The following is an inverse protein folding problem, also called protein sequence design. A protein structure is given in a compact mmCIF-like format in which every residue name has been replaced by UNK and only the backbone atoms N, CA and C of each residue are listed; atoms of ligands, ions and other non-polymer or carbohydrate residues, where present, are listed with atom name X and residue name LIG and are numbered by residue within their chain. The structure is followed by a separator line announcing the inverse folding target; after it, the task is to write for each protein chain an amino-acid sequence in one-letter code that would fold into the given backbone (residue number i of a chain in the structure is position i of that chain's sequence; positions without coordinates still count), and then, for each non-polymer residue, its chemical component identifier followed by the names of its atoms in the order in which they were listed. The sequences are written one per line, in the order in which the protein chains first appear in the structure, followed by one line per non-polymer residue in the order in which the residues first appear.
data_IF_962747698890
#
_entry.id   IF_962747698890
#
_cell.length_a   1.000
_cell.length_b   1.000
_cell.length_c   1.000
_cell.angle_alpha   90.00
_cell.angle_beta   90.00
_cell.angle_gamma   90.00
#
_symmetry.space_group_name_H-M   'P 1'
#
loop_
_entity.id
_entity.type
_entity.pdbx_description
1 polymer ?
#
# COMPACT_ATOMS: atom_id res chain seq x y z
N UNK A 1 -46.28 -0.08 -25.35
CA UNK A 1 -47.94 0.13 -24.40
C UNK A 1 -47.52 -1.13 -23.36
N UNK A 2 -46.95 -0.90 -21.91
CA UNK A 2 -47.25 -2.26 -21.22
C UNK A 2 -48.01 -1.98 -20.18
N UNK A 3 -49.30 -3.16 -20.21
CA UNK A 3 -50.60 -3.14 -19.14
C UNK A 3 -50.03 -3.51 -18.03
N UNK A 4 -50.63 -2.20 -17.36
CA UNK A 4 -50.05 -2.50 -16.05
C UNK A 4 -51.12 -3.63 -15.25
N UNK A 5 -50.43 -4.96 -15.42
CA UNK A 5 -50.80 -6.15 -14.81
C UNK A 5 -50.99 -5.75 -13.31
N UNK A 6 -51.63 -5.35 -12.71
CA UNK A 6 -51.90 -5.45 -11.21
C UNK A 6 -51.43 -6.66 -10.74
N UNK A 7 -50.50 -7.07 -9.49
CA UNK A 7 -50.34 -8.22 -8.94
C UNK A 7 -51.51 -9.04 -8.69
N UNK A 8 -51.23 -10.08 -9.02
CA UNK A 8 -52.99 -11.21 -8.67
C UNK A 8 -53.11 -11.05 -7.19
N UNK A 9 -54.00 -11.62 -6.56
CA UNK A 9 -54.37 -11.84 -5.05
C UNK A 9 -53.62 -12.63 -4.35
N UNK A 10 -52.69 -13.29 -4.93
CA UNK A 10 -52.12 -14.67 -4.73
C UNK A 10 -50.60 -14.18 -4.37
N UNK A 11 -50.33 -13.23 -5.57
CA UNK A 11 -48.87 -12.82 -5.06
C UNK A 11 -48.50 -11.74 -4.57
N UNK A 12 -49.34 -10.53 -4.02
CA UNK A 12 -49.72 -9.66 -3.23
C UNK A 12 -48.80 -10.28 -1.52
N UNK A 13 -49.32 -11.23 -1.26
CA UNK A 13 -48.91 -11.98 0.42
C UNK A 13 -47.39 -11.68 0.06
N UNK A 14 -47.19 -12.77 -0.88
CA UNK A 14 -45.46 -13.37 -1.20
C UNK A 14 -44.82 -12.51 -1.22
N UNK A 15 -44.98 -10.77 -2.12
CA UNK A 15 -44.52 -9.86 -1.89
C UNK A 15 -44.36 -9.22 -0.84
N UNK A 16 -45.25 -9.07 0.15
CA UNK A 16 -45.18 -8.34 1.57
C UNK A 16 -43.90 -9.42 2.64
N UNK A 17 -44.16 -10.20 2.40
CA UNK A 17 -43.06 -11.14 3.28
C UNK A 17 -41.64 -10.81 2.86
N UNK A 18 -41.85 -10.77 1.60
CA UNK A 18 -40.46 -10.18 1.15
C UNK A 18 -39.87 -9.24 1.00
N UNK A 19 -40.76 -7.91 1.46
CA UNK A 19 -40.42 -6.89 1.68
C UNK A 19 -40.33 -6.33 3.48
N UNK A 20 -41.04 -7.62 4.23
CA UNK A 20 -40.55 -7.81 5.55
C UNK A 20 -39.03 -8.08 6.36
N UNK A 21 -38.97 -9.00 5.52
CA UNK A 21 -37.60 -10.18 5.13
C UNK A 21 -36.75 -9.01 5.00
N UNK A 22 -36.91 -8.17 3.52
CA UNK A 22 -35.90 -6.88 3.23
C UNK A 22 -35.70 -5.90 4.52
N UNK A 23 -36.40 -5.38 4.88
CA UNK A 23 -36.39 -4.57 6.13
C UNK A 23 -36.12 -5.15 7.45
N UNK A 24 -36.23 -6.38 7.87
CA UNK A 24 -35.42 -7.18 9.45
C UNK A 24 -34.06 -6.36 8.80
N UNK A 25 -33.52 -7.63 7.72
CA UNK A 25 -32.31 -8.18 7.52
C UNK A 25 -31.33 -6.67 6.99
N UNK A 26 -32.24 -5.55 6.45
CA UNK A 26 -31.35 -4.25 6.56
C UNK A 26 -31.12 -3.56 7.98
N UNK A 27 -32.23 -3.58 8.54
CA UNK A 27 -32.33 -2.96 9.82
C UNK A 27 -31.43 -3.87 10.69
N UNK A 28 -31.14 -5.29 10.87
CA UNK A 28 -30.11 -5.81 11.55
C UNK A 28 -28.41 -5.27 10.82
N UNK A 29 -28.37 -5.71 9.45
CA UNK A 29 -27.18 -5.72 9.25
C UNK A 29 -26.68 -3.82 9.42
N UNK A 30 -27.67 -3.03 9.39
CA UNK A 30 -27.60 -1.93 9.18
C UNK A 30 -27.06 -1.04 11.22
N UNK A 31 -27.36 -2.01 12.36
CA UNK A 31 -27.66 -2.12 13.62
C UNK A 31 -26.05 -2.36 14.03
N UNK A 32 -25.51 -3.44 13.16
CA UNK A 32 -24.26 -4.45 13.23
C UNK A 32 -23.21 -3.26 12.84
N UNK A 33 -23.26 -2.61 11.84
CA UNK A 33 -22.62 -1.90 11.18
C UNK A 33 -22.65 -0.53 11.87
N UNK A 34 -23.44 -0.12 12.46
CA UNK A 34 -23.14 1.07 13.50
C UNK A 34 -22.43 0.73 14.84
N UNK A 35 -22.63 -0.33 15.24
CA UNK A 35 -21.58 -0.78 16.36
C UNK A 35 -20.44 -1.03 15.53
N UNK A 36 -20.06 -0.55 14.67
CA UNK A 36 -18.30 -0.99 14.01
C UNK A 36 -17.73 0.57 14.31
N UNK A 37 -18.73 1.49 14.14
CA UNK A 37 -17.86 2.72 14.27
C UNK A 37 -16.98 2.67 15.36
N UNK A 38 -15.50 3.37 15.40
CA UNK A 38 -15.15 4.24 14.25
C UNK A 38 -14.42 3.61 12.73
N UNK A 39 -14.48 1.94 12.27
CA UNK A 39 -14.02 1.88 11.50
C UNK A 39 -14.09 2.30 10.03
N UNK A 40 -12.71 1.86 9.81
CA UNK A 40 -13.46 2.97 8.20
C UNK A 40 -14.56 2.02 6.90
N UNK A 41 -14.91 3.07 6.90
CA UNK A 41 -16.54 2.17 5.72
C UNK A 41 -17.65 1.98 6.50
N UNK A 42 -17.30 2.12 7.59
CA UNK A 42 -19.21 1.29 8.91
C UNK A 42 -19.85 2.70 8.72
N UNK A 43 -19.35 4.08 8.95
CA UNK A 43 -20.04 5.12 8.56
C UNK A 43 -21.20 4.99 7.42
N UNK A 44 -20.49 4.91 5.98
CA UNK A 44 -21.36 4.69 4.60
C UNK A 44 -22.24 3.59 4.69
N UNK A 45 -21.62 2.45 5.29
CA UNK A 45 -22.22 0.87 5.60
C UNK A 45 -23.41 1.56 6.01
N UNK A 46 -23.69 2.21 6.34
CA UNK A 46 -24.83 2.24 7.81
C UNK A 46 -25.95 2.89 6.41
N UNK A 47 -25.42 4.15 6.40
CA UNK A 47 -25.97 4.81 5.47
C UNK A 47 -26.82 4.36 4.03
N UNK A 48 -25.84 3.61 3.00
CA UNK A 48 -26.56 2.33 2.14
C UNK A 48 -27.37 1.84 2.79
N UNK A 49 -27.27 0.58 3.77
CA UNK A 49 -28.22 -0.10 4.35
C UNK A 49 -29.64 1.07 4.89
N UNK A 50 -29.07 1.39 5.66
CA UNK A 50 -30.63 2.56 6.00
C UNK A 50 -31.28 3.19 4.37
N UNK A 51 -30.50 3.20 3.36
CA UNK A 51 -31.53 3.86 2.51
C UNK A 51 -31.74 2.67 1.20
N UNK A 52 -31.49 1.68 1.51
CA UNK A 52 -32.24 0.37 1.04
C UNK A 52 -33.06 0.21 1.74
N UNK A 53 -32.95 -0.39 3.53
CA UNK A 53 -33.93 -0.28 4.21
C UNK A 53 -35.39 0.52 3.74
N UNK A 54 -35.22 1.78 3.66
CA UNK A 54 -35.83 2.97 3.66
C UNK A 54 -37.00 2.89 2.35
N UNK A 55 -35.86 2.66 1.34
CA UNK A 55 -36.80 2.37 -0.47
C UNK A 55 -37.89 0.69 0.11
N UNK A 56 -37.63 -0.08 0.60
CA UNK A 56 -38.30 -0.97 0.67
C UNK A 56 -39.12 -0.28 1.84
N UNK A 57 -39.00 0.17 3.01
CA UNK A 57 -40.53 0.56 3.62
C UNK A 57 -41.40 1.39 2.87
N UNK A 58 -40.90 2.22 2.04
CA UNK A 58 -41.30 3.33 0.91
C UNK A 58 -42.25 2.43 0.25
N UNK A 59 -41.64 1.03 -0.57
CA UNK A 59 -42.23 0.39 -1.31
C UNK A 59 -43.48 -0.52 -0.59
N UNK A 60 -43.09 -1.39 0.37
CA UNK A 60 -43.90 -1.92 1.11
C UNK A 60 -44.80 -0.68 1.69
N UNK A 61 -45.09 0.14 1.96
CA UNK A 61 -46.74 1.10 2.11
C UNK A 61 -47.47 1.32 0.98
N UNK A 62 -46.50 1.26 -0.38
CA UNK A 62 -46.71 1.75 -1.54
C UNK A 62 -47.74 0.78 -1.89
N UNK A 63 -47.70 -0.86 -1.74
CA UNK A 63 -47.87 -1.60 -2.41
C UNK A 63 -49.08 -2.21 -1.37
N UNK A 64 -49.07 -1.37 -0.38
CA UNK A 64 -50.13 -1.73 1.21
C UNK A 64 -51.73 -0.81 1.02
N UNK A 65 -51.28 0.38 -0.17
CA UNK A 65 -52.11 1.19 0.01
C UNK A 65 -52.81 1.22 -1.22
N UNK A 66 -54.59 1.21 -1.49
CA UNK A 66 -55.64 1.72 -2.29
C UNK A 66 -55.35 3.17 -2.51
N UNK A 67 -55.47 3.74 -2.31
CA UNK A 67 -55.40 5.63 -3.01
C UNK A 67 -53.78 5.73 -3.43
N UNK A 68 -54.23 6.10 -4.70
CA UNK A 68 -53.57 6.89 -5.72
C UNK A 68 -52.98 7.97 -5.12
N UNK A 69 -52.89 9.33 -4.11
CA UNK A 69 -52.39 10.12 -3.57
C UNK A 69 -51.73 9.76 -2.60
N UNK A 70 -51.94 8.07 -1.65
CA UNK A 70 -50.62 7.46 -1.18
C UNK A 70 -49.92 6.93 -1.85
N UNK A 71 -50.12 6.55 -2.94
CA UNK A 71 -48.99 5.62 -3.96
C UNK A 71 -47.98 6.92 -3.93
N UNK A 72 -48.60 8.22 -4.53
CA UNK A 72 -47.80 9.04 -5.15
C UNK A 72 -46.81 9.67 -3.32
N UNK A 73 -47.01 10.00 -2.45
CA UNK A 73 -46.76 9.87 -1.24
C UNK A 73 -45.52 9.00 -1.48
N UNK A 74 -46.24 7.52 -0.99
CA UNK A 74 -44.53 6.51 -0.84
C UNK A 74 -43.48 6.56 -2.01
N UNK A 75 -44.11 6.83 -2.99
CA UNK A 75 -43.08 6.69 -4.02
C UNK A 75 -42.23 8.27 -4.12
N UNK A 76 -42.71 9.12 -4.28
CA UNK A 76 -42.33 10.58 -3.49
C UNK A 76 -40.63 10.01 -2.37
N UNK A 77 -41.50 9.85 -1.30
CA UNK A 77 -40.38 9.27 -0.33
C UNK A 77 -39.50 8.03 -0.39
N UNK A 78 -39.62 7.16 -1.49
CA UNK A 78 -39.16 5.73 -2.33
C UNK A 78 -37.38 6.70 -3.25
N UNK A 79 -38.00 7.84 -3.67
CA UNK A 79 -36.56 8.43 -4.30
C UNK A 79 -35.74 8.66 -3.72
N UNK A 80 -36.14 9.33 -2.10
CA UNK A 80 -34.69 9.64 -1.08
C UNK A 80 -33.93 8.41 -1.12
N UNK A 81 -34.45 7.48 -0.98
CA UNK A 81 -33.21 5.97 -0.65
C UNK A 81 -32.98 5.67 -2.32
N UNK A 82 -33.61 5.45 -3.19
CA UNK A 82 -32.90 5.18 -4.40
C UNK A 82 -31.79 6.40 -4.57
N UNK A 83 -31.67 7.15 -4.68
CA UNK A 83 -30.75 8.41 -4.60
C UNK A 83 -29.58 8.42 -4.46
N UNK A 84 -29.82 8.01 -2.61
CA UNK A 84 -28.70 7.79 -1.77
C UNK A 84 -28.23 6.31 -1.51
N UNK A 85 -28.66 5.42 -2.26
CA UNK A 85 -27.69 3.85 -2.01
C UNK A 85 -26.78 4.13 -2.94
N UNK A 86 -26.49 4.96 -4.59
CA UNK A 86 -24.92 4.22 -5.45
C UNK A 86 -24.50 5.53 -4.89
N UNK A 87 -24.36 6.68 -4.05
CA UNK A 87 -23.94 7.33 -3.32
C UNK A 87 -23.20 6.92 -2.04
N UNK A 88 -23.59 6.26 -1.32
CA UNK A 88 -22.98 5.74 -0.38
C UNK A 88 -22.34 4.87 -0.81
N UNK A 89 -23.05 3.84 -1.53
CA UNK A 89 -22.22 2.73 -1.98
C UNK A 89 -20.86 2.94 -2.46
N UNK A 90 -20.63 4.16 -3.53
CA UNK A 90 -19.35 4.45 -3.63
C UNK A 90 -18.54 5.08 -2.74
N UNK A 91 -18.88 5.76 -1.55
CA UNK A 91 -17.99 6.00 -0.44
C UNK A 91 -17.96 4.82 0.30
N UNK A 92 -18.73 3.73 0.54
CA UNK A 92 -18.81 2.76 1.26
C UNK A 92 -17.17 2.25 0.50
N UNK A 93 -17.43 1.97 -0.62
CA UNK A 93 -16.04 1.26 -1.51
C UNK A 93 -15.09 2.07 -1.73
N UNK A 94 -14.50 3.34 -1.41
CA UNK A 94 -13.70 3.72 -1.56
C UNK A 94 -13.14 4.08 0.30
N UNK A 95 -13.62 4.24 1.16
CA UNK A 95 -13.18 4.31 2.59
C UNK A 95 -12.97 2.96 3.00
N UNK A 96 -13.55 1.83 2.73
CA UNK A 96 -13.04 0.81 3.25
C UNK A 96 -12.14 0.18 2.51
N UNK A 97 -11.61 0.22 0.97
CA UNK A 97 -10.75 0.11 0.56
C UNK A 97 -9.48 0.82 0.78
N UNK A 98 -9.21 2.19 1.74
CA UNK A 98 -8.39 2.95 2.03
C UNK A 98 -8.38 4.20 0.68
N UNK A 99 -9.61 4.05 -0.19
CA UNK A 99 -8.77 5.38 -1.19
C UNK A 99 -9.64 6.65 -0.55
N UNK A 100 -9.82 6.81 0.47
CA UNK A 100 -10.50 8.34 1.49
C UNK A 100 -10.14 9.40 0.69
N UNK A 101 -8.74 9.69 -0.09
CA UNK A 101 -8.27 10.73 -0.58
C UNK A 101 -9.26 11.26 -1.75
N UNK A 102 -10.14 10.57 -2.59
CA UNK A 102 -11.00 10.89 -3.41
C UNK A 102 -12.15 10.92 -3.02
N UNK A 103 -12.80 10.84 -1.29
CA UNK A 103 -13.92 11.68 -0.70
C UNK A 103 -13.62 12.84 -0.05
N UNK A 104 -13.45 13.82 -0.94
CA UNK A 104 -13.02 15.27 -0.27
C UNK A 104 -13.93 15.71 -0.22
N UNK A 105 -14.52 17.28 0.62
CA UNK A 105 -15.93 17.48 0.55
C UNK A 105 -16.43 17.92 -0.89
N UNK A 106 -15.57 18.56 -1.76
CA UNK A 106 -15.99 18.91 -3.00
C UNK A 106 -16.58 18.01 -3.70
N UNK A 107 -15.42 16.97 -3.94
CA UNK A 107 -16.30 15.47 -4.82
C UNK A 107 -17.48 14.62 -4.24
N UNK A 108 -17.80 14.79 -2.90
CA UNK A 108 -18.86 14.52 -2.03
C UNK A 108 -19.86 15.59 -2.57
N UNK A 109 -19.74 16.78 -2.20
CA UNK A 109 -20.94 17.86 -3.03
C UNK A 109 -21.29 17.49 -4.46
N UNK A 110 -20.54 17.21 -5.32
CA UNK A 110 -20.77 17.02 -6.71
C UNK A 110 -21.59 15.94 -6.96
N UNK A 111 -21.02 14.82 -6.81
CA UNK A 111 -21.72 13.65 -6.57
C UNK A 111 -23.54 13.92 -6.04
N UNK A 112 -23.85 14.69 -4.85
CA UNK A 112 -24.54 14.75 -4.11
C UNK A 112 -25.70 15.42 -5.07
N UNK A 113 -25.18 16.63 -6.33
CA UNK A 113 -25.73 17.41 -6.80
C UNK A 113 -27.40 16.96 -7.61
N UNK A 114 -26.71 15.50 -8.94
CA UNK A 114 -27.53 15.01 -9.32
C UNK A 114 -28.79 14.29 -8.13
N UNK A 115 -28.46 13.71 -7.22
CA UNK A 115 -29.67 13.08 -6.21
C UNK A 115 -30.33 14.30 -5.56
N UNK A 116 -30.41 15.65 -5.15
CA UNK A 116 -30.65 16.62 -4.54
C UNK A 116 -31.79 16.56 -5.82
N UNK A 117 -31.02 17.41 -7.07
CA UNK A 117 -32.09 17.51 -8.31
C UNK A 117 -32.74 16.69 -8.28
N UNK A 118 -32.77 15.27 -8.15
CA UNK A 118 -33.75 14.19 -8.58
C UNK A 118 -34.53 14.09 -7.52
N UNK A 119 -34.46 14.28 -6.25
CA UNK A 119 -35.48 15.20 -5.02
C UNK A 119 -36.63 15.64 -5.07
N UNK A 120 -35.46 16.84 -5.50
CA UNK A 120 -36.42 17.89 -6.11
C UNK A 120 -37.46 17.91 -7.12
N UNK A 121 -37.16 16.69 -8.25
CA UNK A 121 -38.29 16.81 -9.22
C UNK A 121 -38.91 15.61 -8.85
N UNK A 122 -38.92 14.76 -7.77
CA UNK A 122 -39.62 13.77 -7.06
C UNK A 122 -40.77 14.35 -6.31
N UNK A 123 -40.57 15.34 -5.59
CA UNK A 123 -41.81 16.57 -5.19
C UNK A 123 -42.19 17.28 -5.60
N UNK A 124 -41.90 17.74 -7.13
CA UNK A 124 -42.38 18.53 -8.18
C UNK A 124 -43.44 17.47 -9.38
N UNK A 125 -43.86 16.99 -8.94
CA UNK A 125 -44.25 15.98 -10.66
C UNK A 125 -45.75 16.37 -10.92
N UNK A 126 -46.21 17.39 -9.63
CA UNK A 126 -47.37 18.28 -10.97
C UNK A 126 -46.84 19.27 -11.77
N UNK A 127 -45.88 19.63 -12.09
CA UNK A 127 -45.32 20.99 -12.93
C UNK A 127 -44.45 20.15 -13.97
N UNK A 128 -44.19 19.16 -13.72
CA UNK A 128 -43.43 18.38 -15.18
C UNK A 128 -43.84 16.80 -14.93
N UNK A 129 -43.57 16.22 -16.23
CA UNK A 129 -43.41 14.69 -16.40
C UNK A 129 -41.92 14.20 -16.43
N UNK A 130 -40.80 15.01 -15.84
CA UNK A 130 -39.77 14.34 -16.33
C UNK A 130 -39.16 13.18 -15.51
N UNK A 131 -39.86 12.89 -14.47
CA UNK A 131 -39.58 12.02 -13.42
C UNK A 131 -40.23 10.81 -13.12
N UNK A 132 -41.62 11.29 -12.75
CA UNK A 132 -42.71 10.76 -12.17
C UNK A 132 -44.07 11.47 -13.33
N UNK A 133 -44.68 10.03 -13.81
CA UNK A 133 -45.68 10.48 -15.04
C UNK A 133 -46.78 10.14 -14.58
N UNK A 134 -47.79 11.05 -14.35
CA UNK A 134 -49.31 10.50 -13.50
C UNK A 134 -50.24 10.67 -14.81
N UNK A 135 -50.96 9.34 -14.64
CA UNK A 135 -51.91 9.19 -16.06
C UNK A 135 -53.28 8.81 -15.08
N UNK A 136 -54.52 9.10 -15.75
CA UNK A 136 -55.66 8.74 -15.31
C UNK A 136 -56.46 7.91 -15.97
N UNK A 137 -56.56 6.96 -15.40
CA UNK A 137 -56.71 5.63 -15.54
C UNK A 137 -58.07 6.14 -16.68
N UNK A 138 -57.84 5.48 -18.04
CA UNK A 138 -58.96 5.80 -19.26
C UNK A 138 -60.17 4.84 -19.03
N UNK A 139 -60.71 3.86 -17.85
CA UNK A 139 -61.48 3.34 -17.98
C UNK A 139 -62.47 3.40 -17.08
N UNK A 140 -62.78 5.11 -16.26
CA UNK A 140 -64.40 5.17 -15.84
C UNK A 140 -64.04 5.76 -14.29
N UNK A 141 -63.14 5.16 -13.74
CA UNK A 141 -62.62 5.14 -12.10
C UNK A 141 -62.72 6.57 -11.47
N UNK A 142 -61.91 7.23 -12.56
CA UNK A 142 -60.82 8.15 -12.07
C UNK A 142 -59.49 8.03 -11.62
N UNK A 143 -58.95 6.76 -11.32
CA UNK A 143 -58.23 6.37 -9.98
C UNK A 143 -56.89 7.26 -11.05
N UNK A 144 -56.04 7.39 -10.04
CA UNK A 144 -54.83 7.70 -10.49
C UNK A 144 -53.29 6.55 -10.97
N UNK A 145 -52.82 6.63 -12.12
CA UNK A 145 -51.76 5.45 -12.19
C UNK A 145 -50.51 6.14 -11.79
N UNK A 146 -49.58 5.85 -11.66
CA UNK A 146 -48.40 6.36 -10.77
C UNK A 146 -47.53 5.58 -11.69
N UNK A 147 -46.60 6.15 -13.00
CA UNK A 147 -46.08 5.65 -13.71
C UNK A 147 -44.58 6.25 -13.71
N UNK A 148 -43.30 5.70 -13.28
CA UNK A 148 -41.99 6.17 -13.18
C UNK A 148 -41.76 5.81 -14.57
N UNK A 149 -40.74 6.68 -15.34
CA UNK A 149 -40.73 7.37 -16.27
C UNK A 149 -40.43 8.82 -16.92
N UNK A 150 -40.12 9.22 -17.94
CA UNK A 150 -39.28 10.51 -18.21
C UNK A 150 -38.20 10.43 -18.78
N UNK A 151 -37.52 11.49 -19.69
CA UNK A 151 -36.04 11.73 -19.72
C UNK A 151 -35.37 11.81 -18.33
N UNK A 152 -35.85 12.06 -17.33
CA UNK A 152 -34.87 12.46 -15.65
C UNK A 152 -34.58 10.88 -15.63
N UNK A 153 -35.80 10.44 -15.78
CA UNK A 153 -35.38 8.60 -15.20
C UNK A 153 -33.82 8.09 -15.85
N UNK A 154 -34.59 8.53 -17.03
CA UNK A 154 -33.04 7.33 -17.89
C UNK A 154 -31.80 8.20 -17.32
N UNK A 155 -31.58 9.21 -17.44
CA UNK A 155 -30.67 10.24 -16.53
C UNK A 155 -30.09 9.77 -14.99
N UNK A 156 -30.57 9.93 -14.32
CA UNK A 156 -30.32 9.36 -12.50
C UNK A 156 -30.51 7.81 -12.84
N UNK A 157 -31.15 6.39 -13.82
CA UNK A 157 -30.82 5.30 -13.85
C UNK A 157 -29.43 5.19 -14.37
N UNK A 158 -28.32 5.82 -15.26
CA UNK A 158 -27.16 5.95 -15.98
C UNK A 158 -26.33 6.24 -14.74
N UNK A 159 -26.36 7.30 -14.08
CA UNK A 159 -26.04 8.04 -13.20
C UNK A 159 -25.55 6.81 -11.77
N UNK A 160 -26.63 6.02 -11.53
CA UNK A 160 -26.86 5.00 -10.32
C UNK A 160 -25.67 3.48 -10.83
N UNK A 161 -26.19 3.39 -12.44
CA UNK A 161 -24.94 2.27 -13.04
C UNK A 161 -23.96 2.55 -13.24
N UNK A 162 -23.44 3.99 -13.33
CA UNK A 162 -22.16 4.34 -13.14
C UNK A 162 -21.84 4.25 -12.00
N UNK A 163 -21.83 4.79 -10.63
CA UNK A 163 -21.83 5.24 -9.44
C UNK A 163 -21.71 3.34 -8.79
N UNK A 164 -22.20 2.71 -9.41
CA UNK A 164 -22.25 0.85 -9.00
C UNK A 164 -21.01 0.66 -9.47
N UNK A 165 -20.59 0.63 -10.60
CA UNK A 165 -19.64 -0.15 -11.18
C UNK A 165 -18.61 0.97 -10.99
N UNK A 166 -17.91 2.50 -10.36
CA UNK A 166 -17.23 2.92 -10.04
C UNK A 166 -16.97 2.51 -8.23
N UNK A 167 -17.95 1.87 -7.81
CA UNK A 167 -17.49 1.54 -6.30
C UNK A 167 -17.60 -0.50 -6.66
N UNK A 168 -17.25 -0.92 -7.46
CA UNK A 168 -17.08 -2.71 -7.90
C UNK A 168 -15.89 -2.54 -7.34
N UNK A 169 -15.48 -1.59 -8.81
CA UNK A 169 -14.10 -2.02 -8.99
C UNK A 169 -12.65 -1.96 -7.96
N UNK A 170 -13.21 -1.28 -6.94
CA UNK A 170 -12.40 -1.69 -5.91
C UNK A 170 -12.13 -3.00 -5.12
N UNK A 171 -13.59 -3.09 -4.94
CA UNK A 171 -13.27 -4.38 -4.20
C UNK A 171 -13.33 -5.63 -5.59
N UNK A 172 -13.27 -5.26 -6.62
CA UNK A 172 -13.22 -6.49 -7.77
C UNK A 172 -11.68 -6.78 -7.81
N UNK A 173 -11.19 -5.58 -7.27
CA UNK A 173 -9.58 -5.15 -7.35
C UNK A 173 -8.89 -6.26 -6.56
N UNK A 174 -9.86 -6.06 -5.25
CA UNK A 174 -9.70 -7.04 -3.92
C UNK A 174 -9.79 -8.55 -3.60
N UNK A 175 -10.80 -8.88 -4.51
CA UNK A 175 -10.82 -10.30 -4.89
C UNK A 175 -9.83 -10.83 -5.62
N UNK A 176 -9.03 -10.14 -7.05
CA UNK A 176 -8.65 -10.79 -7.42
C UNK A 176 -6.88 -10.65 -6.92
N UNK A 177 -6.89 -9.82 -6.09
CA UNK A 177 -5.56 -9.16 -4.62
C UNK A 177 -5.04 -10.60 -4.59
N UNK A 178 -3.58 -11.06 -4.29
CA UNK A 178 -2.93 -12.05 -3.69
C UNK A 178 -3.47 -12.72 -2.28
N UNK A 179 -3.95 -12.18 -1.57
CA UNK A 179 -4.15 -12.20 -0.28
C UNK A 179 -5.77 -12.97 0.24
N UNK A 180 -5.44 -14.16 0.02
CA UNK A 180 -7.01 -15.28 0.14
C UNK A 180 -8.06 -14.63 1.62
N UNK A 181 -7.35 -13.79 2.60
CA UNK A 181 -7.84 -13.41 3.50
C UNK A 181 -8.95 -12.27 3.22
N UNK A 182 -9.08 -11.75 2.08
CA UNK A 182 -10.30 -10.56 1.47
C UNK A 182 -11.07 -11.72 0.44
N UNK A 183 -10.97 -12.48 0.37
CA UNK A 183 -11.97 -12.94 -0.69
C UNK A 183 -13.28 -13.55 -0.28
N UNK A 184 -13.59 -13.65 1.18
CA UNK A 184 -14.74 -14.23 1.30
C UNK A 184 -15.54 -12.82 1.80
N UNK A 185 -14.70 -11.45 2.27
CA UNK A 185 -15.21 -10.42 2.66
C UNK A 185 -15.89 -9.74 0.99
N UNK A 186 -15.09 -10.21 -0.08
CA UNK A 186 -14.97 -9.21 -1.09
C UNK A 186 -16.18 -9.92 -2.13
N UNK A 187 -16.41 -11.49 -1.72
CA UNK A 187 -17.38 -12.16 -2.64
C UNK A 187 -18.84 -11.55 -2.10
N UNK A 188 -19.18 -11.81 -0.63
CA UNK A 188 -20.44 -11.57 0.03
C UNK A 188 -20.41 -9.67 -0.26
N UNK A 189 -19.91 -8.88 -0.04
CA UNK A 189 -19.83 -7.25 0.04
C UNK A 189 -20.60 -7.50 -2.09
N UNK A 190 -19.85 -8.15 -2.87
CA UNK A 190 -20.30 -8.11 -4.42
C UNK A 190 -21.70 -8.79 -4.53
N UNK A 191 -21.83 -10.36 -3.58
CA UNK A 191 -23.07 -10.39 -3.77
C UNK A 191 -23.98 -9.53 -3.15
N UNK A 192 -24.07 -8.54 -2.44
CA UNK A 192 -24.76 -7.97 -1.48
C UNK A 192 -25.48 -6.69 -2.38
N UNK A 193 -24.11 -6.48 -3.42
CA UNK A 193 -24.36 -5.03 -4.43
C UNK A 193 -24.79 -5.47 -6.05
N UNK A 194 -24.49 -6.85 -6.10
CA UNK A 194 -24.68 -7.30 -7.44
C UNK A 194 -26.52 -7.65 -7.83
N UNK A 195 -26.96 -8.44 -6.56
CA UNK A 195 -28.30 -8.63 -6.25
C UNK A 195 -29.53 -7.71 -6.78
N UNK A 196 -29.39 -6.67 -6.04
CA UNK A 196 -29.86 -5.60 -6.66
C UNK A 196 -29.71 -5.04 -7.47
N UNK A 197 -28.60 -4.72 -8.11
CA UNK A 197 -28.58 -4.00 -9.65
C UNK A 197 -28.65 -4.70 -10.49
N UNK A 198 -28.50 -6.22 -10.15
CA UNK A 198 -28.87 -7.04 -11.60
C UNK A 198 -30.64 -7.13 -12.01
N UNK A 199 -30.68 -7.20 -10.54
CA UNK A 199 -32.67 -7.37 -10.57
C UNK A 199 -33.03 -6.04 -11.18
N UNK A 200 -32.59 -4.66 -10.69
CA UNK A 200 -33.11 -2.75 -11.24
C UNK A 200 -33.06 -3.62 -12.63
N UNK A 201 -31.61 -4.09 -13.15
CA UNK A 201 -31.06 -3.50 -14.20
C UNK A 201 -32.40 -4.30 -15.52
N UNK A 202 -32.62 -6.03 -15.06
CA UNK A 202 -33.47 -6.37 -15.47
C UNK A 202 -35.00 -6.33 -15.74
N UNK A 203 -35.25 -5.54 -14.23
CA UNK A 203 -36.58 -4.72 -14.54
C UNK A 203 -36.41 -3.57 -15.75
N UNK A 204 -35.83 -2.80 -15.48
CA UNK A 204 -35.65 -1.67 -16.07
C UNK A 204 -35.70 -2.40 -17.54
N UNK A 205 -35.22 -3.15 -17.94
CA UNK A 205 -34.95 -3.61 -19.31
C UNK A 205 -36.49 -4.41 -19.91
N UNK A 206 -36.93 -4.11 -18.92
CA UNK A 206 -38.41 -5.40 -18.96
C UNK A 206 -37.89 -6.91 -19.22
N UNK A 207 -36.88 -7.62 -19.05
CA UNK A 207 -36.39 -8.67 -19.04
C UNK A 207 -37.70 -9.72 -18.06
N UNK A 208 -37.97 -9.43 -16.78
CA UNK A 208 -38.86 -9.98 -15.77
C UNK A 208 -40.12 -9.82 -16.04
N UNK A 209 -40.65 -10.13 -17.16
CA UNK A 209 -41.97 -10.12 -17.83
C UNK A 209 -42.95 -9.03 -17.46
N UNK A 210 -42.80 -7.92 -17.03
CA UNK A 210 -43.61 -7.29 -16.92
C UNK A 210 -44.20 -6.95 -15.90
N UNK A 211 -43.45 -7.42 -14.93
CA UNK A 211 -43.69 -7.11 -13.11
C UNK A 211 -44.06 -5.69 -13.13
N UNK A 212 -45.63 -5.27 -12.25
CA UNK A 212 -46.11 -4.35 -12.13
C UNK A 212 -45.45 -3.41 -10.89
N UNK A 213 -44.59 -4.09 -10.22
CA UNK A 213 -43.78 -3.34 -9.18
C UNK A 213 -42.15 -3.50 -9.25
N UNK A 214 -41.22 -2.53 -9.03
CA UNK A 214 -39.64 -3.05 -8.84
C UNK A 214 -39.20 -3.60 -8.32
N UNK A 215 -38.76 -5.38 -8.24
CA UNK A 215 -38.22 -5.88 -7.60
C UNK A 215 -36.98 -6.04 -6.45
N UNK A 216 -36.73 -4.68 -7.48
CA UNK A 216 -34.94 -4.79 -6.60
C UNK A 216 -35.30 -4.57 -5.18
N UNK A 217 -36.24 -3.70 -4.14
CA UNK A 217 -36.31 -3.58 -2.91
C UNK A 217 -36.81 -5.14 -2.20
N UNK A 218 -36.57 -6.38 -3.06
CA UNK A 218 -37.06 -7.29 -2.38
C UNK A 218 -35.62 -8.17 -2.38
N UNK A 219 -34.82 -7.99 -3.72
CA UNK A 219 -33.66 -8.03 -3.82
C UNK A 219 -32.67 -7.73 -2.28
N UNK A 220 -33.09 -6.81 -1.41
CA UNK A 220 -32.40 -6.14 -0.24
C UNK A 220 -32.24 -7.09 0.76
N UNK A 221 -33.32 -7.88 0.54
CA UNK A 221 -33.29 -9.27 1.56
C UNK A 221 -31.81 -9.86 1.23
N UNK A 222 -31.48 -10.38 0.60
CA UNK A 222 -30.67 -10.74 0.00
C UNK A 222 -29.21 -10.22 0.43
N UNK A 223 -28.95 -9.21 -0.09
CA UNK A 223 -27.90 -7.58 0.55
C UNK A 223 -27.96 -7.67 1.68
N UNK A 224 -28.90 -7.90 2.48
CA UNK A 224 -28.97 -7.70 4.00
C UNK A 224 -28.34 -9.06 4.58
N UNK A 225 -28.92 -10.19 4.12
CA UNK A 225 -28.08 -11.25 4.36
C UNK A 225 -26.71 -11.47 4.38
N UNK A 226 -26.53 -10.98 2.91
CA UNK A 226 -24.48 -11.31 2.93
C UNK A 226 -24.13 -9.73 3.60
N UNK A 227 -24.43 -9.05 3.55
CA UNK A 227 -23.26 -7.82 4.50
C UNK A 227 -24.17 -8.46 6.03
N UNK A 228 -24.22 -8.57 6.66
CA UNK A 228 -24.88 -9.58 8.06
C UNK A 228 -23.30 -10.58 8.14
N UNK A 229 -23.48 -11.37 6.88
CA UNK A 229 -22.21 -12.70 6.67
C UNK A 229 -21.15 -11.99 6.65
N UNK A 230 -20.68 -10.97 5.83
CA UNK A 230 -19.08 -9.79 5.98
C UNK A 230 -19.19 -9.39 7.13
N UNK A 231 -20.29 -8.76 7.81
CA UNK A 231 -19.46 -8.48 8.93
C UNK A 231 -19.90 -9.25 10.32
N UNK A 232 -20.31 -10.17 10.22
CA UNK A 232 -20.12 -11.39 11.46
C UNK A 232 -19.64 -12.84 11.32
N UNK A 233 -19.52 -13.39 9.71
CA UNK A 233 -18.26 -14.48 9.58
C UNK A 233 -17.17 -14.09 9.11
N UNK A 234 -16.94 -13.25 8.39
CA UNK A 234 -15.80 -12.56 7.70
C UNK A 234 -15.08 -11.57 8.45
N UNK A 235 -15.43 -10.90 9.33
CA UNK A 235 -15.44 -10.04 10.40
C UNK A 235 -14.42 -8.76 9.69
N UNK A 236 -15.44 -8.19 8.52
CA UNK A 236 -15.51 -7.07 7.59
C UNK A 236 -14.91 -5.93 7.90
N UNK A 237 -14.95 -5.35 9.63
CA UNK A 237 -14.05 -4.54 10.08
C UNK A 237 -12.70 -4.49 10.46
N UNK A 238 -12.68 -5.66 11.25
CA UNK A 238 -11.78 -6.48 11.87
C UNK A 238 -10.33 -6.36 11.52
N UNK A 239 -10.70 -6.86 10.09
CA UNK A 239 -9.66 -7.39 9.01
C UNK A 239 -9.94 -5.92 7.86
N UNK A 240 -10.19 -4.78 7.74
CA UNK A 240 -10.33 -3.89 6.79
C UNK A 240 -8.95 -3.96 6.28
N UNK A 241 -8.96 -3.63 4.75
CA UNK A 241 -7.39 -3.49 4.13
C UNK A 241 -7.17 -2.23 4.02
N UNK A 242 -8.09 -1.29 4.60
CA UNK A 242 -7.60 0.09 4.51
C UNK A 242 -6.44 0.63 5.34
N UNK A 243 -6.70 0.04 6.77
CA UNK A 243 -4.95 0.13 7.39
C UNK A 243 -4.04 -0.25 7.17
N UNK A 244 -3.63 -1.78 6.87
CA UNK A 244 -2.55 -1.83 5.94
C UNK A 244 -2.26 -1.05 4.53
N UNK A 245 -2.76 -0.74 3.83
CA UNK A 245 -2.32 0.53 2.91
C UNK A 245 -1.86 1.42 3.19
N UNK A 246 -2.78 2.15 4.22
CA UNK A 246 -2.37 3.55 4.85
C UNK A 246 -0.89 3.47 5.55
N UNK A 247 -1.03 1.76 6.13
CA UNK A 247 0.16 2.11 6.68
C UNK A 247 1.52 1.78 5.65
N UNK A 248 1.11 0.71 4.75
CA UNK A 248 2.57 0.94 3.62
C UNK A 248 3.03 1.86 3.17
N UNK A 249 1.44 3.16 3.48
CA UNK A 249 1.94 4.37 2.60
C UNK A 249 3.03 5.21 3.72
N UNK A 250 2.17 4.94 5.08
CA UNK A 250 2.72 6.29 6.07
C UNK A 250 3.84 5.37 6.41
N UNK A 251 4.47 4.01 6.13
CA UNK A 251 5.81 3.38 6.53
C UNK A 251 6.48 3.94 4.90
N UNK A 252 6.45 4.11 3.97
CA UNK A 252 7.13 4.63 2.69
C UNK A 252 7.40 6.01 3.04
N UNK A 253 6.11 6.73 3.11
CA UNK A 253 6.69 8.32 3.45
C UNK A 253 7.34 9.20 4.69
N UNK A 254 7.16 8.22 5.62
CA UNK A 254 8.12 8.06 6.84
C UNK A 254 9.52 7.18 7.48
N UNK A 255 9.52 6.48 6.73
CA UNK A 255 10.78 5.94 6.52
C UNK A 255 12.24 7.45 6.21
N UNK A 256 13.28 6.61 7.22
CA UNK A 256 14.48 7.68 7.63
C UNK A 256 15.35 7.74 6.22
N UNK A 257 15.30 6.68 5.66
CA UNK A 257 16.14 6.18 4.32
C UNK A 257 15.29 6.86 3.20
N UNK A 258 15.87 7.32 2.07
CA UNK A 258 15.41 7.52 1.01
C UNK A 258 15.15 6.37 0.26
N UNK A 259 14.09 6.41 -0.62
CA UNK A 259 13.47 5.36 -1.45
C UNK A 259 12.65 6.41 -2.28
N UNK A 260 13.48 5.34 -3.81
CA UNK A 260 12.58 5.78 -4.73
C UNK A 260 12.20 4.76 -5.90
N UNK A 261 11.36 4.38 -6.70
CA UNK A 261 10.93 3.52 -7.37
C UNK A 261 11.01 3.45 -8.88
N UNK A 262 11.22 3.28 -10.02
CA UNK A 262 11.45 3.35 -11.36
C UNK A 262 11.17 2.35 -12.09
N UNK A 263 10.49 2.75 -13.01
CA UNK A 263 9.78 1.74 -13.92
C UNK A 263 10.78 1.09 -14.94
N UNK A 264 10.53 -0.14 -15.52
CA UNK A 264 11.35 -0.47 -16.78
C UNK A 264 11.98 0.47 -17.83
N UNK A 265 11.21 1.90 -17.88
CA UNK A 265 12.01 2.64 -18.60
C UNK A 265 12.56 4.11 -17.97
N UNK A 266 13.03 3.75 -17.16
CA UNK A 266 13.78 4.53 -15.91
C UNK A 266 13.06 5.73 -15.62
N UNK A 267 11.58 5.84 -15.62
CA UNK A 267 10.78 6.93 -15.10
C UNK A 267 10.45 7.12 -13.62
N UNK A 268 10.46 7.71 -13.11
CA UNK A 268 9.69 7.67 -11.32
C UNK A 268 8.38 7.57 -11.68
N UNK A 269 8.52 6.08 -10.73
CA UNK A 269 6.41 5.87 -10.62
C UNK A 269 6.28 6.16 -9.23
N UNK A 270 7.52 6.10 -8.03
CA UNK A 270 6.93 6.75 -6.42
C UNK A 270 8.29 7.22 -5.68
N UNK A 271 8.34 8.24 -4.80
CA UNK A 271 9.48 8.69 -4.14
C UNK A 271 8.81 8.91 -3.07
N UNK A 272 10.06 8.66 -2.15
CA UNK A 272 9.52 9.47 -0.27
C UNK A 272 10.00 10.81 -0.20
N UNK A 273 9.39 11.29 0.98
CA UNK A 273 10.10 12.60 1.57
C UNK A 273 11.36 12.64 1.80
N UNK A 274 12.19 11.54 2.19
CA UNK A 274 13.21 11.76 2.43
C UNK A 274 14.21 11.80 1.65
N UNK A 275 13.99 10.95 0.42
CA UNK A 275 14.68 10.46 -0.60
C UNK A 275 14.45 11.92 -1.83
N UNK A 276 12.86 12.64 -1.39
CA UNK A 276 13.13 14.36 -2.37
C UNK A 276 13.90 15.51 -1.73
N UNK A 277 14.14 14.95 -0.81
CA UNK A 277 14.90 15.81 0.40
C UNK A 277 15.93 15.97 -0.13
N UNK A 278 16.90 14.53 -0.57
CA UNK A 278 18.21 14.35 -0.79
C UNK A 278 18.50 14.90 -2.23
N UNK A 279 17.60 14.48 -2.99
CA UNK A 279 17.67 15.04 -4.20
C UNK A 279 17.80 16.61 -4.87
N UNK A 280 16.95 17.39 -3.88
CA UNK A 280 16.71 18.95 -3.72
C UNK A 280 15.24 18.82 -4.91
N UNK A 281 14.90 18.26 -4.99
CA UNK A 281 13.52 18.20 -5.56
C UNK A 281 12.21 17.83 -4.87
N UNK A 282 10.46 17.99 -5.25
CA UNK A 282 9.25 17.87 -4.92
C UNK A 282 8.60 16.69 -5.41
N UNK A 283 8.18 15.67 -4.73
CA UNK A 283 7.20 14.69 -5.36
C UNK A 283 6.88 14.78 -6.19
N UNK A 284 6.21 15.89 -6.10
CA UNK A 284 5.55 16.92 -7.55
C UNK A 284 6.18 17.02 -8.84
N UNK A 285 7.33 17.10 -8.73
CA UNK A 285 8.10 17.33 -10.22
C UNK A 285 8.83 16.12 -10.34
N UNK A 286 8.92 15.24 -9.32
CA UNK A 286 9.44 13.94 -9.59
C UNK A 286 8.78 12.93 -10.49
N UNK A 287 7.18 12.72 -10.02
CA UNK A 287 6.88 11.98 -10.18
C UNK A 287 6.04 11.51 -11.86
N UNK A 288 6.42 10.69 -12.41
CA UNK A 288 6.24 10.44 -14.00
C UNK A 288 7.71 11.41 -14.78
N UNK A 289 8.66 11.61 -13.92
CA UNK A 289 9.86 12.33 -14.62
C UNK A 289 10.72 11.06 -15.10
N UNK A 290 11.33 11.46 -16.15
CA UNK A 290 12.69 10.31 -16.60
C UNK A 290 13.94 10.82 -15.06
N UNK A 291 13.72 9.12 -14.68
CA UNK A 291 14.95 9.31 -13.62
C UNK A 291 16.01 10.14 -13.54
N UNK A 292 16.70 9.74 -14.81
CA UNK A 292 17.86 11.22 -15.06
C UNK A 292 18.29 12.62 -14.78
N UNK A 293 16.73 13.33 -15.24
CA UNK A 293 16.48 14.48 -15.00
C UNK A 293 16.47 14.75 -13.86
N UNK A 294 15.72 14.25 -12.50
CA UNK A 294 15.18 14.08 -11.40
C UNK A 294 16.59 13.72 -10.27
N UNK A 295 17.03 12.72 -10.00
CA UNK A 295 18.18 11.99 -9.53
C UNK A 295 19.05 12.71 -9.90
N UNK A 296 20.17 13.10 -9.22
CA UNK A 296 21.66 13.63 -9.14
C UNK A 296 22.31 12.50 -9.55
N UNK A 297 23.41 12.38 -10.39
CA UNK A 297 24.14 11.21 -10.71
C UNK A 297 23.60 10.11 -10.81
N UNK A 298 22.84 9.81 -11.23
CA UNK A 298 21.57 8.77 -11.67
C UNK A 298 22.08 8.12 -12.91
N UNK A 299 23.47 8.05 -13.32
CA UNK A 299 24.20 7.01 -14.25
C UNK A 299 25.16 5.99 -13.28
N UNK A 300 25.16 6.83 -12.08
CA UNK A 300 26.23 5.92 -10.94
C UNK A 300 25.40 5.02 -10.21
N UNK A 301 24.06 4.69 -10.62
CA UNK A 301 23.40 4.37 -9.09
C UNK A 301 23.86 2.79 -10.12
N UNK A 302 23.21 1.68 -8.85
CA UNK A 302 23.81 -0.02 -9.10
C UNK A 302 22.41 -0.10 -10.16
N UNK A 303 23.05 -0.79 -11.33
CA UNK A 303 21.83 -1.72 -12.22
C UNK A 303 22.05 -3.34 -12.20
N UNK A 304 22.30 -3.80 -11.05
CA UNK A 304 22.39 -5.31 -10.64
C UNK A 304 21.63 -4.87 -9.34
N UNK A 305 20.58 -6.16 -9.75
CA UNK A 305 20.09 -6.93 -8.22
C UNK A 305 20.59 -6.80 -7.00
N UNK A 306 21.07 -6.45 -5.55
CA UNK A 306 21.46 -6.55 -4.51
C UNK A 306 22.72 -6.04 -4.76
N UNK A 307 22.99 -5.12 -5.25
CA UNK A 307 24.50 -4.23 -5.47
C UNK A 307 24.45 -2.86 -5.02
N UNK A 308 25.38 -2.79 -4.35
CA UNK A 308 25.41 -1.05 -3.91
C UNK A 308 26.72 -0.40 -4.12
N UNK A 309 26.34 1.03 -3.90
CA UNK A 309 27.58 1.98 -4.92
C UNK A 309 27.24 3.06 -3.35
N UNK A 310 28.82 3.75 -2.84
CA UNK A 310 28.57 4.91 -2.34
C UNK A 310 28.75 5.83 -3.00
N UNK A 311 27.61 7.08 -2.77
CA UNK A 311 27.18 8.12 -3.72
C UNK A 311 27.20 9.54 -2.34
N UNK A 312 27.66 9.88 -3.14
CA UNK A 312 27.50 11.49 -2.63
C UNK A 312 26.87 12.86 -3.01
N UNK A 313 25.67 13.42 -1.92
CA UNK A 313 24.88 14.31 -2.68
C UNK A 313 25.12 15.59 -2.13
N UNK A 314 25.32 16.42 -2.42
CA UNK A 314 25.48 18.02 -1.74
C UNK A 314 23.90 19.03 -1.72
N UNK A 315 23.84 19.97 -0.84
CA UNK A 315 23.06 20.54 -1.59
C UNK A 315 23.54 21.77 -1.27
N UNK A 316 24.55 22.01 -1.30
CA UNK A 316 25.48 23.60 -1.42
C UNK A 316 25.97 23.57 -0.13
N UNK A 317 25.86 23.75 1.04
CA UNK A 317 26.08 23.60 2.33
C UNK A 317 26.54 22.47 3.03
N UNK A 318 26.01 21.17 3.09
CA UNK A 318 26.21 19.76 3.48
C UNK A 318 26.44 19.20 2.57
N UNK A 319 27.52 18.10 2.43
CA UNK A 319 27.90 16.99 1.49
C UNK A 319 27.03 15.22 2.85
N UNK A 320 26.59 14.92 1.98
CA UNK A 320 26.30 13.29 2.94
C UNK A 320 26.65 12.29 2.11
N UNK A 321 26.95 11.12 2.77
CA UNK A 321 27.43 9.90 1.99
C UNK A 321 26.27 9.11 2.20
N UNK A 322 25.84 8.55 1.00
CA UNK A 322 24.60 7.68 1.15
C UNK A 322 25.53 6.51 0.39
N UNK A 323 24.86 5.00 0.88
CA UNK A 323 24.90 3.59 0.83
C UNK A 323 23.65 3.57 -0.66
N UNK A 324 23.65 3.14 -1.42
CA UNK A 324 22.58 3.46 -2.68
C UNK A 324 22.76 1.94 -3.33
N UNK A 325 21.74 0.93 -2.78
CA UNK A 325 21.16 0.14 -3.02
C UNK A 325 20.18 -0.06 -4.10
N UNK A 326 20.13 -0.78 -5.23
CA UNK A 326 19.44 -1.04 -6.09
C UNK A 326 18.73 -2.91 -5.76
N UNK A 327 17.36 -2.95 -5.99
CA UNK A 327 17.06 -4.15 -5.81
C UNK A 327 15.38 -4.01 -6.96
N UNK A 328 15.29 -5.04 -7.65
CA UNK A 328 14.79 -5.05 -8.87
C UNK A 328 13.35 -5.68 -8.33
N UNK A 329 12.35 -5.52 -9.51
CA UNK A 329 10.99 -5.35 -8.92
C UNK A 329 10.63 -6.26 -10.68
N UNK A 330 10.59 -7.61 -9.65
CA UNK A 330 9.72 -8.76 -11.09
C UNK A 330 8.40 -8.94 -10.71
N UNK A 331 8.14 -9.22 -12.28
CA UNK A 331 6.56 -10.03 -12.51
C UNK A 331 6.74 -11.82 -12.30
N UNK A 332 5.83 -12.44 -11.97
CA UNK A 332 5.59 -13.91 -11.55
C UNK A 332 6.09 -14.59 -13.17
N UNK A 333 6.47 -13.86 -14.26
CA UNK A 333 7.06 -14.60 -14.99
C UNK A 333 9.07 -14.40 -15.30
N UNK A 334 9.23 -13.54 -13.89
CA UNK A 334 10.07 -12.94 -13.77
C UNK A 334 11.43 -11.67 -14.88
N UNK A 335 10.18 -11.02 -15.27
CA UNK A 335 10.09 -10.12 -16.46
C UNK A 335 10.79 -8.69 -15.54
N UNK A 336 11.51 -7.82 -15.31
CA UNK A 336 11.95 -6.36 -14.44
C UNK A 336 10.91 -5.97 -14.64
N UNK A 337 10.12 -5.50 -13.91
CA UNK A 337 8.75 -4.68 -14.39
C UNK A 337 9.45 -2.94 -13.38
N UNK A 338 10.19 -3.17 -12.64
CA UNK A 338 11.21 -2.02 -12.36
C UNK A 338 12.54 -2.20 -11.17
N UNK A 339 12.84 -1.03 -10.78
CA UNK A 339 13.60 -0.51 -9.73
C UNK A 339 13.46 -0.14 -8.59
N UNK A 340 13.49 -0.67 -6.95
CA UNK A 340 13.84 0.14 -6.34
C UNK A 340 15.45 0.50 -5.76
N UNK A 341 14.93 1.69 -5.40
CA UNK A 341 16.77 2.55 -4.69
C UNK A 341 16.21 2.98 -3.47
N UNK A 342 16.99 2.47 -2.50
CA UNK A 342 17.32 2.86 -1.46
C UNK A 342 18.67 3.61 -0.79
N UNK A 343 18.29 4.77 -0.40
CA UNK A 343 19.87 5.61 0.02
C UNK A 343 19.58 5.82 1.60
N UNK A 344 20.66 4.74 2.15
CA UNK A 344 21.36 4.75 3.53
C UNK A 344 21.91 5.76 3.80
N UNK A 345 22.30 6.70 4.82
CA UNK A 345 22.88 7.92 5.28
C UNK A 345 24.07 7.56 5.98
N UNK A 346 24.96 7.13 5.31
CA UNK A 346 25.86 6.13 6.01
C UNK A 346 27.13 7.81 6.63
N UNK A 347 26.80 8.86 6.51
CA UNK A 347 28.21 10.30 6.68
C UNK A 347 28.12 10.09 8.28
N UNK A 348 27.55 10.06 9.04
CA UNK A 348 28.59 9.54 10.30
C UNK A 348 29.12 8.49 10.60
N UNK A 349 28.66 7.22 9.83
CA UNK A 349 29.76 5.95 10.08
C UNK A 349 31.04 6.64 9.16
N UNK A 350 30.77 7.31 8.30
CA UNK A 350 32.13 7.82 7.57
C UNK A 350 33.04 8.75 8.41
N UNK A 351 32.39 9.37 9.27
CA UNK A 351 33.06 10.50 10.00
C UNK A 351 33.63 9.96 11.29
N UNK A 352 33.23 9.07 11.73
CA UNK A 352 33.34 8.32 13.26
C UNK A 352 34.55 7.14 12.96
N UNK A 353 34.32 6.14 11.55
CA UNK A 353 35.91 5.50 11.32
C UNK A 353 36.78 6.32 10.89
N UNK A 354 36.64 7.49 10.24
CA UNK A 354 37.95 8.12 9.94
C UNK A 354 37.86 9.17 11.33
N UNK A 355 37.85 9.16 12.09
CA UNK A 355 37.92 9.82 13.62
C UNK A 355 38.84 8.50 14.40
N UNK A 356 38.45 7.68 14.36
CA UNK A 356 39.04 6.00 14.60
C UNK A 356 40.44 6.34 14.01
N UNK A 357 40.37 5.96 12.42
CA UNK A 357 41.81 6.13 12.01
C UNK A 357 42.88 7.31 12.21
N UNK A 358 42.17 8.48 12.45
CA UNK A 358 42.82 9.17 12.74
C UNK A 358 43.35 9.38 14.21
N UNK A 359 42.99 9.21 15.50
CA UNK A 359 43.43 9.02 16.49
C UNK A 359 44.23 7.87 16.64
N UNK A 360 43.65 6.42 15.94
CA UNK A 360 44.91 5.18 16.24
C UNK A 360 46.23 5.71 15.62
N UNK A 361 46.72 6.77 14.45
CA UNK A 361 47.57 6.46 14.17
C UNK A 361 48.30 7.99 15.13
N UNK A 362 47.58 8.72 15.37
CA UNK A 362 47.99 9.95 16.35
C UNK A 362 48.56 8.85 17.96
N UNK A 363 47.94 8.12 18.62
CA UNK A 363 48.07 6.93 19.64
C UNK A 363 49.63 7.00 19.08
N UNK A 364 49.60 5.98 18.08
CA UNK A 364 50.79 5.49 17.39
C UNK A 364 52.00 5.95 17.55
N UNK A 365 52.06 6.67 16.86
CA UNK A 365 53.35 7.89 16.81
C UNK A 365 53.34 8.50 18.23
N UNK A 366 52.41 8.74 19.17
CA UNK A 366 53.19 9.29 20.77
C UNK A 366 53.57 8.31 21.55
N UNK A 367 52.81 6.99 21.20
CA UNK A 367 53.74 5.38 21.90
C UNK A 367 54.93 5.31 21.00
N UNK A 368 55.31 5.62 19.89
CA UNK A 368 56.54 5.58 19.38
C UNK A 368 57.39 6.24 19.63
N UNK A 369 57.41 7.65 19.82
CA UNK A 369 58.35 8.75 20.42
C UNK A 369 57.93 8.54 21.83
N UNK A 370 57.23 8.43 22.31
CA UNK A 370 57.48 7.99 23.96
C UNK A 370 58.44 7.35 24.17
N UNK A 371 58.21 5.55 23.85
CA UNK A 371 58.88 4.65 23.73
C UNK A 371 60.84 5.02 23.36
N UNK A 372 60.30 5.68 22.07
CA UNK A 372 62.09 5.52 21.68
C UNK A 372 62.96 6.58 22.64
N UNK A 373 61.95 7.59 23.22
CA UNK A 373 63.04 8.43 24.45
C UNK A 373 63.45 7.75 25.48
N UNK A 374 62.55 6.64 26.12
CA UNK A 374 62.52 5.90 27.33
C UNK A 374 63.60 4.85 26.57
N UNK A 375 64.18 4.71 25.49
CA UNK A 375 64.83 3.19 25.24
C UNK A 375 65.90 4.60 25.03
N UNK A 376 66.16 5.60 24.40
CA UNK A 376 67.20 6.51 24.11
C UNK A 376 68.01 6.81 25.96
N UNK A 377 67.13 7.48 26.96
CA UNK A 377 67.56 7.25 28.02
C UNK A 377 67.94 5.97 28.68
N UNK A 378 67.50 4.88 28.96
CA UNK A 378 67.70 3.84 29.03
C UNK A 378 69.23 3.47 28.32
N UNK A 379 69.24 3.47 27.29
CA UNK A 379 70.96 3.21 26.53
C UNK A 379 72.04 4.03 27.22
N UNK A 380 72.07 4.88 27.68
CA UNK A 380 73.30 5.92 28.27
C UNK A 380 72.94 5.24 30.00
N UNK A 381 72.58 4.35 30.44
CA UNK A 381 72.51 3.60 31.39
C UNK A 381 72.82 2.81 31.94
N UNK A 382 74.13 2.32 32.43
CA UNK A 382 74.85 1.36 32.69
C UNK A 382 74.04 0.15 33.67
N UNK A 383 73.31 -0.33 34.19
CA UNK A 383 72.36 -0.57 34.66
C UNK A 383 71.77 -2.01 34.67
N UNK A 384 71.51 -3.34 35.48
CA UNK A 384 70.05 -3.89 35.03
C UNK A 384 68.86 -3.62 35.08
N UNK A 385 68.41 -2.34 35.97
CA UNK A 385 67.29 -1.97 35.47
C UNK A 385 67.23 -1.53 34.12
N UNK A 386 68.31 -0.14 33.35
CA UNK A 386 68.27 -0.30 32.09
C UNK A 386 67.88 -1.00 31.16
N UNK A 387 68.52 -2.44 31.43
CA UNK A 387 68.46 -3.33 30.24
C UNK A 387 66.87 -4.20 30.32
N UNK A 388 65.83 -3.69 31.88
CA UNK A 388 64.61 -4.58 31.56
C UNK A 388 63.82 -2.88 31.07
N UNK A 389 63.97 -1.67 31.51
CA UNK A 389 63.68 -0.84 31.13
C UNK A 389 63.27 -1.13 29.22
N UNK A 390 65.14 -1.20 28.60
CA UNK A 390 64.92 -1.39 26.70
C UNK A 390 64.37 -2.26 26.87
N UNK A 391 63.65 -3.69 27.65
CA UNK A 391 63.19 -4.54 27.02
C UNK A 391 61.45 -4.23 26.55
N UNK A 392 61.48 -3.68 27.67
CA UNK A 392 59.82 -3.37 27.92
C UNK A 392 59.53 -2.65 27.01
N UNK A 393 60.25 -0.99 26.79
CA UNK A 393 60.15 -0.21 25.85
C UNK A 393 60.06 -0.61 24.35
N UNK A 394 60.92 -1.72 24.19
CA UNK A 394 60.62 -2.64 22.55
C UNK A 394 59.64 -3.57 22.70
N UNK A 395 58.83 -4.11 23.62
CA UNK A 395 57.81 -4.88 23.62
C UNK A 395 56.46 -3.75 23.84
N UNK A 396 56.59 -2.63 24.04
CA UNK A 396 55.26 -1.44 23.79
C UNK A 396 55.47 -1.45 21.88
N UNK A 397 56.31 -1.25 21.46
CA UNK A 397 56.71 -0.94 20.07
C UNK A 397 56.46 -2.19 19.54
N UNK A 398 56.59 -3.45 19.55
CA UNK A 398 56.18 -4.43 18.89
C UNK A 398 54.61 -4.71 19.24
N UNK A 399 53.77 -4.41 19.97
CA UNK A 399 52.55 -4.50 20.85
C UNK A 399 51.61 -3.29 19.64
N UNK A 400 52.45 -2.20 19.51
CA UNK A 400 51.93 -1.65 18.27
C UNK A 400 51.59 -1.77 17.37
N UNK A 401 52.73 -2.32 17.08
CA UNK A 401 53.37 -3.02 15.62
C UNK A 401 52.37 -3.61 15.10
N UNK A 402 52.04 -4.50 16.41
CA UNK A 402 50.49 -6.10 15.89
C UNK A 402 49.43 -5.75 15.82
N UNK A 403 49.54 -4.22 16.72
CA UNK A 403 47.99 -3.87 17.07
C UNK A 403 48.16 -3.13 15.21
N UNK A 404 48.84 -2.46 14.71
CA UNK A 404 48.54 -2.01 13.50
C UNK A 404 48.44 -3.17 12.22
N UNK A 405 49.36 -3.92 12.52
CA UNK A 405 48.87 -4.85 11.37
C UNK A 405 47.78 -5.97 11.47
N UNK A 406 47.13 -6.01 12.61
CA UNK A 406 45.98 -6.44 12.91
C UNK A 406 44.51 -5.61 12.11
N UNK A 407 44.87 -4.01 12.29
CA UNK A 407 43.65 -3.23 11.67
C UNK A 407 44.00 -3.39 10.41
N UNK A 408 44.81 -3.01 10.14
CA UNK A 408 45.40 -3.17 8.80
C UNK A 408 44.86 -4.67 7.70
N UNK A 409 44.45 -5.61 8.57
CA UNK A 409 44.52 -7.39 8.07
C UNK A 409 42.59 -6.79 8.10
N UNK A 410 41.94 -6.70 9.09
CA UNK A 410 40.49 -6.23 9.28
C UNK A 410 40.18 -4.98 8.27
N UNK A 411 40.77 -4.15 7.58
CA UNK A 411 40.44 -3.01 6.53
C UNK A 411 40.81 -3.68 5.35
N UNK A 412 41.45 -4.81 5.18
CA UNK A 412 41.76 -5.59 3.60
C UNK A 412 40.87 -7.31 3.29
N UNK A 413 40.03 -7.21 4.95
CA UNK A 413 39.06 -8.56 4.81
C UNK A 413 38.12 -8.29 4.38
N UNK A 414 37.64 -6.82 4.40
CA UNK A 414 36.12 -6.05 3.62
C UNK A 414 36.05 -6.12 2.42
N UNK A 415 37.24 -6.18 1.71
CA UNK A 415 37.26 -7.09 0.31
C UNK A 415 37.23 -8.33 -0.02
N UNK A 416 36.50 -8.50 -1.22
CA UNK A 416 36.23 -9.49 -1.39
C UNK A 416 37.02 -10.47 -1.69
N UNK A 417 38.14 -11.50 -1.11
CA UNK A 417 39.20 -11.84 -1.17
C UNK A 417 39.25 -12.45 -1.94
N UNK A 418 40.40 -11.86 -3.63
CA UNK A 418 40.50 -12.86 -4.63
C UNK A 418 40.73 -14.42 -4.72
N UNK A 419 40.70 -15.80 -4.32
CA UNK A 419 40.86 -16.51 -4.32
C UNK A 419 42.27 -17.32 -4.84
N UNK A 420 43.34 -17.43 -3.58
CA UNK A 420 44.87 -17.85 -4.11
C UNK A 420 45.36 -19.23 -4.07
N UNK A 421 45.86 -19.99 -4.57
CA UNK A 421 46.76 -21.33 -3.88
C UNK A 421 47.27 -21.56 -2.95
N UNK A 422 46.69 -22.49 -2.12
CA UNK A 422 47.09 -22.14 -0.79
C UNK A 422 48.63 -22.90 -0.66
N UNK A 423 48.80 -23.28 -1.97
CA UNK A 423 50.49 -24.01 -1.88
C UNK A 423 51.44 -22.74 -2.31
N UNK A 424 50.66 -21.48 -3.39
CA UNK A 424 51.42 -20.23 -3.41
C UNK A 424 51.39 -19.28 -2.26
N UNK A 425 50.47 -19.12 -1.44
CA UNK A 425 50.54 -18.59 0.03
C UNK A 425 51.42 -19.04 1.07
N UNK A 426 51.50 -20.34 1.07
CA UNK A 426 52.61 -21.37 2.17
C UNK A 426 54.25 -21.14 1.34
N UNK A 427 54.84 -20.74 0.50
CA UNK A 427 56.02 -20.94 -0.42
C UNK A 427 56.49 -19.53 -0.59
N UNK A 428 55.35 -18.45 -0.59
CA UNK A 428 55.94 -17.39 -0.41
C UNK A 428 56.08 -17.18 1.47
N UNK A 429 55.20 -18.04 2.13
CA UNK A 429 55.20 -17.88 3.85
C UNK A 429 57.02 -18.14 4.44
N UNK A 430 57.14 -19.89 3.62
CA UNK A 430 58.12 -20.29 3.65
C UNK A 430 59.63 -19.47 3.53
N UNK A 431 59.23 -18.33 2.20
CA UNK A 431 60.49 -18.12 1.73
C UNK A 431 61.15 -16.76 2.75
N UNK A 432 60.15 -16.16 3.42
CA UNK A 432 60.01 -15.26 4.07
C UNK A 432 60.84 -15.70 5.86
N UNK A 433 60.59 -16.66 5.92
CA UNK A 433 61.51 -17.51 7.18
C UNK A 433 62.64 -18.00 7.26
N UNK A 434 62.61 -18.42 5.52
CA UNK A 434 64.03 -18.86 5.44
C UNK A 434 65.57 -17.84 4.84
N UNK A 435 64.16 -16.43 4.33
CA UNK A 435 65.45 -15.16 4.14
C UNK A 435 65.99 -14.93 5.49
N UNK A 436 64.92 -15.15 6.87
CA UNK A 436 65.18 -14.54 7.93
C UNK A 436 66.12 -15.27 8.92
N UNK A 437 66.15 -17.08 8.49
CA UNK A 437 67.01 -18.16 9.17
C UNK A 437 67.37 -18.94 8.44
N UNK A 438 69.06 -18.67 7.20
CA UNK A 438 69.51 -19.28 6.43
C UNK A 438 70.36 -20.42 6.63
N UNK A 439 70.31 -20.45 7.88
CA UNK A 439 70.62 -21.70 8.74
C UNK A 439 69.97 -23.26 8.94
N UNK A 440 68.41 -22.75 8.55
CA UNK A 440 67.42 -23.79 8.85
C UNK A 440 67.20 -24.31 7.30
N UNK A 441 66.39 -25.92 7.01
CA UNK A 441 66.06 -26.55 6.36
C UNK A 441 64.84 -26.26 5.96
N UNK A 442 64.00 -25.46 4.96
CA UNK A 442 62.37 -26.07 5.39
C UNK A 442 62.38 -26.85 4.41
N UNK A 443 61.26 -27.50 4.03
CA UNK A 443 60.09 -28.58 3.31
C UNK A 443 58.60 -28.26 3.37
N UNK A 444 58.37 -28.20 2.36
CA UNK A 444 56.76 -28.22 2.07
C UNK A 444 56.82 -29.16 2.40
N UNK A 445 55.69 -30.15 3.09
CA UNK A 445 55.04 -31.69 2.28
C UNK A 445 53.25 -30.96 2.41
N UNK A 446 52.76 -31.04 1.60
CA UNK A 446 51.35 -30.41 1.13
C UNK A 446 49.97 -31.81 0.31
N UNK A 447 49.34 -31.82 0.60
CA UNK A 447 48.61 -32.25 -0.90
C UNK A 447 48.58 -32.19 -1.97
N UNK A 448 48.86 -33.22 -2.82
CA UNK A 448 48.60 -33.00 -4.83
C UNK A 448 47.45 -32.08 -5.19
N UNK A 449 46.76 -31.55 -4.50
CA UNK A 449 45.90 -30.61 -4.95
C UNK A 449 45.88 -29.55 -4.69
N UNK A 450 45.33 -28.39 -5.53
CA UNK A 450 45.01 -27.03 -5.74
C UNK A 450 44.32 -26.61 -4.51
N UNK A 451 44.41 -26.33 -3.53
CA UNK A 451 43.35 -25.97 -2.52
C UNK A 451 43.40 -24.08 -2.45
N UNK A 452 42.16 -23.86 -2.66
CA UNK A 452 42.25 -22.15 -3.08
C UNK A 452 41.67 -21.69 -1.70
N UNK A 453 42.52 -20.26 -1.17
CA UNK A 453 42.30 -20.39 -0.11
C UNK A 453 42.16 -18.39 -0.01
N UNK A 454 41.25 -17.71 0.78
CA UNK A 454 41.11 -16.43 0.53
C UNK A 454 42.15 -16.18 1.35
N UNK A 455 42.34 -14.56 0.63
CA UNK A 455 43.70 -13.77 0.30
C UNK A 455 44.06 -13.16 1.90
N UNK A 456 43.47 -13.15 3.10
CA UNK A 456 43.36 -12.83 4.22
C UNK A 456 44.57 -13.61 4.84
N UNK A 457 44.84 -14.61 4.39
CA UNK A 457 46.03 -14.90 4.79
C UNK A 457 47.48 -15.35 4.51
N UNK A 458 47.65 -14.21 3.93
CA UNK A 458 48.96 -13.21 3.49
C UNK A 458 49.81 -12.94 5.16
N UNK A 459 50.37 -13.73 5.19
CA UNK A 459 51.41 -13.20 6.51
C UNK A 459 52.17 -12.01 6.05
N UNK A 460 52.11 -10.90 6.46
CA UNK A 460 52.46 -9.42 6.44
C UNK A 460 54.35 -9.93 7.00
#
# INVERSE_FOLDING_TARGET
MPVLIRPTVVELPVLVVALYASVATGVAAAILAWRQRPDPGASPLVLFLAAQTWWSVCTLFRVSTASGAEELLWTRLGWVGVVVVPVAWVIFALEYTGRDEYLTRRYVGLLSVLPALTILLAFTPEYHDLLIVQQTATGGSGELVVEQGGIWFTVIAGYTYVLAAIGVMPILRMLWSTASAFRGQSTTLLIGAFTPLVTNVLFNLGALGGAAVDPTPIAFAVSGVAYLGAITQFNLFGKSPAPNWRARQFLFDNMQEGAVVVDSHDVVVEMNESCAAVFGTTLRQALGAPAAEVIPNYESFPDDDGTSTHLTFSDGRTSRSYDVTATGITNRQGELLGRIYTLHDITQYLQQQQRLKVLNRALRHNIRTETNIIHGYADQTDSTAAEIIKRRAMRILEVSEKGREAIELFDTATEEPDPESLSDVLEFAIQRVRDAHPDVQFSLDGPDTDVLVATVLRPV
#
